data_IF_639261250011
#
_entry.id   IF_639261250011
#
_cell.length_a   1.000
_cell.length_b   1.000
_cell.length_c   1.000
_cell.angle_alpha   90.00
_cell.angle_beta   90.00
_cell.angle_gamma   90.00
#
_symmetry.space_group_name_H-M   'P 1'
#
loop_
_entity.id
_entity.type
_entity.pdbx_description
1 polymer ?
#
# COMPACT_ATOMS: atom_id res chain seq x y z
N UNK A 1 10.92 -34.21 1.32
CA UNK A 1 10.63 -34.07 0.19
C UNK A 1 10.16 -32.31 0.23
N UNK A 2 10.89 -31.71 -0.76
CA UNK A 2 10.59 -30.55 -1.16
C UNK A 2 9.40 -30.25 -1.59
N UNK A 3 8.58 -28.80 -0.96
CA UNK A 3 7.71 -28.42 -1.23
C UNK A 3 6.73 -28.04 -2.57
N UNK A 4 6.20 -28.44 -3.42
CA UNK A 4 5.50 -27.57 -4.57
C UNK A 4 6.11 -25.75 -4.61
N UNK A 5 6.72 -25.85 -6.16
CA UNK A 5 7.30 -24.29 -6.26
C UNK A 5 6.34 -23.38 -5.79
N UNK A 6 4.94 -23.25 -6.19
CA UNK A 6 4.19 -22.39 -5.59
C UNK A 6 3.64 -22.71 -4.57
N UNK A 7 4.02 -23.60 -3.52
CA UNK A 7 3.53 -23.44 -1.97
C UNK A 7 3.61 -21.96 -1.54
N UNK A 8 3.15 -21.91 -0.27
CA UNK A 8 3.31 -20.62 0.83
C UNK A 8 4.55 -20.55 0.83
N UNK A 9 5.56 -21.73 1.82
CA UNK A 9 6.86 -22.14 1.91
C UNK A 9 7.72 -21.43 1.11
N UNK A 10 7.60 -22.32 0.04
CA UNK A 10 8.60 -22.14 -1.35
C UNK A 10 8.70 -20.64 -1.73
N UNK A 11 7.83 -19.93 -1.61
CA UNK A 11 7.64 -18.30 -1.62
C UNK A 11 7.81 -17.67 -0.59
N UNK A 12 8.09 -18.10 0.56
CA UNK A 12 8.54 -17.26 1.78
C UNK A 12 9.83 -18.13 1.29
N UNK A 13 11.02 -19.19 1.22
CA UNK A 13 12.32 -19.45 1.13
C UNK A 13 12.60 -18.72 -0.12
N UNK A 14 12.01 -18.07 -1.08
CA UNK A 14 12.82 -17.65 -2.27
C UNK A 14 12.87 -15.74 -1.80
N UNK A 15 12.12 -15.30 -0.85
CA UNK A 15 12.14 -14.23 -0.48
C UNK A 15 13.06 -13.58 0.33
N UNK A 16 13.01 -14.77 1.53
CA UNK A 16 13.86 -15.07 2.40
C UNK A 16 15.72 -14.85 1.59
N UNK A 17 15.56 -15.86 0.93
CA UNK A 17 17.03 -16.02 -0.33
C UNK A 17 16.78 -14.28 -1.14
N UNK A 18 16.51 -13.93 -1.66
CA UNK A 18 16.58 -12.30 -1.99
C UNK A 18 16.79 -11.74 -1.16
N UNK A 19 16.52 -11.49 0.07
CA UNK A 19 16.57 -10.74 0.84
C UNK A 19 17.72 -10.84 1.58
N UNK A 20 18.23 -11.92 1.99
CA UNK A 20 19.52 -12.03 2.55
C UNK A 20 21.23 -11.81 1.34
N UNK A 21 20.59 -11.59 -0.05
CA UNK A 21 21.38 -11.41 -0.60
C UNK A 21 21.68 -9.68 -0.52
N UNK A 22 20.23 -9.04 -0.18
CA UNK A 22 20.49 -7.65 -0.38
C UNK A 22 20.71 -7.56 0.67
N UNK A 23 20.48 -7.87 2.39
CA UNK A 23 20.69 -7.28 3.09
C UNK A 23 21.17 -8.41 4.16
N UNK A 24 22.45 -8.96 3.86
CA UNK A 24 23.40 -9.86 4.56
C UNK A 24 23.78 -9.71 5.94
N UNK A 25 23.25 -10.47 6.97
CA UNK A 25 22.95 -10.39 8.43
C UNK A 25 22.11 -9.65 9.39
N UNK A 26 20.68 -9.25 8.22
CA UNK A 26 20.09 -8.43 9.15
C UNK A 26 18.75 -9.50 9.90
N UNK A 27 18.30 -9.59 10.99
CA UNK A 27 17.55 -10.28 11.59
C UNK A 27 16.40 -9.99 10.33
N UNK A 28 15.52 -9.39 10.26
CA UNK A 28 14.63 -9.02 9.29
C UNK A 28 14.15 -10.05 7.66
N UNK A 29 15.37 -10.35 7.43
CA UNK A 29 15.88 -11.72 6.68
C UNK A 29 14.89 -13.05 7.21
N UNK A 30 14.96 -13.06 8.55
CA UNK A 30 14.45 -14.35 9.42
C UNK A 30 13.09 -14.46 9.85
N UNK A 31 12.55 -12.56 9.83
CA UNK A 31 11.39 -12.51 10.34
C UNK A 31 10.96 -12.66 8.77
N UNK A 32 11.54 -12.82 8.40
CA UNK A 32 10.05 -12.63 6.20
C UNK A 32 9.79 -14.34 6.30
N UNK A 33 10.74 -15.10 7.12
CA UNK A 33 9.61 -16.56 6.76
C UNK A 33 8.89 -16.86 7.46
N UNK A 34 8.43 -15.57 8.62
CA UNK A 34 7.14 -15.76 9.30
C UNK A 34 6.21 -15.14 8.94
N UNK A 35 6.85 -14.07 7.44
CA UNK A 35 5.73 -13.40 7.43
C UNK A 35 5.00 -13.64 5.72
N UNK A 36 4.05 -13.39 5.54
CA UNK A 36 2.84 -13.76 3.96
C UNK A 36 3.26 -12.85 2.75
N UNK A 37 4.11 -13.60 2.09
CA UNK A 37 4.39 -12.97 0.75
C UNK A 37 3.05 -12.99 0.37
N UNK A 38 3.18 -11.20 -0.25
CA UNK A 38 1.35 -11.31 -0.78
C UNK A 38 2.11 -10.20 -2.01
N UNK A 39 1.44 -10.93 -3.71
CA UNK A 39 1.53 -9.88 -4.78
C UNK A 39 -0.16 -9.58 -5.14
N UNK A 40 0.23 -7.83 -5.10
CA UNK A 40 -0.95 -7.46 -5.84
C UNK A 40 -0.79 -7.00 -7.29
N UNK A 41 -2.38 -7.24 -8.09
CA UNK A 41 -2.49 -6.82 -9.31
C UNK A 41 -2.89 -5.56 -9.61
N UNK A 42 -2.89 -4.84 -10.57
CA UNK A 42 -3.25 -3.52 -11.00
C UNK A 42 -4.72 -3.47 -10.39
N UNK A 43 -5.11 -2.34 -9.12
CA UNK A 43 -6.69 -2.13 -8.85
C UNK A 43 -6.53 -3.52 -7.78
N UNK A 44 -6.17 -3.63 -7.02
CA UNK A 44 -5.92 -4.68 -5.68
C UNK A 44 -5.02 -3.92 -4.84
N UNK A 45 -6.17 -4.16 -3.56
CA UNK A 45 -5.18 -3.22 -2.64
C UNK A 45 -4.98 -3.99 -1.15
N UNK A 46 -4.47 -3.71 -0.53
CA UNK A 46 -3.95 -4.18 1.04
C UNK A 46 -4.41 -3.22 2.00
N UNK A 47 -4.87 -3.52 3.25
CA UNK A 47 -4.98 -3.17 4.77
C UNK A 47 -4.02 -3.47 5.23
N UNK A 48 -3.18 -2.38 5.94
CA UNK A 48 -2.33 -3.00 7.31
C UNK A 48 -2.60 -2.42 8.35
N UNK A 49 -2.87 -2.91 9.48
CA UNK A 49 -3.22 -1.95 10.84
C UNK A 49 -1.99 -2.10 11.35
N UNK A 50 -1.89 -0.73 12.32
CA UNK A 50 -0.90 -0.05 12.90
C UNK A 50 -0.64 -1.61 14.04
N UNK A 51 0.62 -1.30 13.88
CA UNK A 51 1.72 -2.66 14.58
C UNK A 51 1.38 -3.19 13.81
N UNK A 52 1.56 -3.44 12.38
CA UNK A 52 1.62 -4.70 11.66
C UNK A 52 3.08 -4.52 10.92
N UNK A 53 3.95 -5.15 10.65
CA UNK A 53 4.89 -5.04 10.18
C UNK A 53 4.80 -5.43 8.78
N UNK A 54 5.82 -4.80 8.06
CA UNK A 54 5.84 -5.37 6.53
C UNK A 54 6.53 -4.37 5.76
N UNK A 55 6.57 -5.32 4.40
CA UNK A 55 7.84 -4.33 3.56
C UNK A 55 7.46 -4.60 2.10
N UNK A 56 7.72 -3.48 1.13
CA UNK A 56 7.29 -3.50 -0.04
C UNK A 56 8.85 -4.09 -0.82
N UNK A 57 8.68 -4.97 -1.44
CA UNK A 57 10.02 -5.97 -2.09
C UNK A 57 9.76 -5.35 -3.52
N UNK A 58 9.54 -4.82 -4.38
CA UNK A 58 8.98 -4.69 -5.68
C UNK A 58 7.92 -4.21 -6.36
N UNK A 59 8.26 -3.51 -6.98
CA UNK A 59 6.77 -2.65 -8.30
C UNK A 59 6.76 -1.42 -7.83
N UNK A 60 5.67 -1.06 -8.02
CA UNK A 60 5.18 0.54 -7.73
C UNK A 60 3.94 -0.06 -6.97
N UNK A 61 3.26 0.97 -6.27
CA UNK A 61 1.93 1.65 -5.49
C UNK A 61 1.56 2.47 -5.02
N UNK A 62 0.56 2.98 -4.81
CA UNK A 62 0.39 4.23 -3.74
C UNK A 62 -0.18 3.79 -1.99
N UNK A 63 0.18 4.53 -1.51
CA UNK A 63 -0.01 4.06 -0.18
C UNK A 63 -0.46 5.30 0.38
N UNK A 64 -1.96 4.75 1.09
CA UNK A 64 -2.14 6.09 2.20
C UNK A 64 -1.82 5.72 3.66
N UNK A 65 -1.71 6.67 4.30
CA UNK A 65 -1.65 6.26 6.19
C UNK A 65 -2.15 7.38 6.45
N UNK A 66 -2.46 7.33 7.58
CA UNK A 66 -2.94 7.62 8.14
C UNK A 66 -1.57 8.91 9.04
N UNK A 67 -2.06 9.95 9.72
CA UNK A 67 -0.64 11.41 9.39
C UNK A 67 -0.29 10.77 11.35
N UNK A 68 0.17 9.80 11.68
CA UNK A 68 0.38 9.48 12.75
C UNK A 68 2.30 10.51 13.28
N UNK A 69 2.85 10.05 12.00
CA UNK A 69 4.53 10.37 12.14
C UNK A 69 5.20 9.56 12.75
N UNK A 70 4.49 8.25 13.52
CA UNK A 70 5.69 7.35 14.64
C UNK A 70 5.89 5.94 13.68
N UNK A 71 6.37 6.03 11.95
CA UNK A 71 6.72 5.14 12.15
C UNK A 71 7.90 4.37 12.35
N UNK A 72 8.02 3.47 12.82
CA UNK A 72 9.29 2.73 13.22
C UNK A 72 9.88 1.74 12.22
N UNK A 73 11.10 1.21 12.15
CA UNK A 73 11.82 0.30 11.05
C UNK A 73 12.07 -0.81 11.87
N UNK A 74 11.89 -2.02 11.69
CA UNK A 74 11.52 -3.39 11.64
C UNK A 74 12.98 -4.50 11.21
N UNK A 75 13.32 -3.95 10.25
CA UNK A 75 14.60 -4.42 10.08
C UNK A 75 14.83 -4.55 8.18
N UNK A 76 15.69 -5.10 7.63
CA UNK A 76 15.85 -4.71 5.88
C UNK A 76 16.12 -3.18 5.78
N UNK A 77 17.12 -2.34 6.38
CA UNK A 77 17.68 -0.88 6.48
C UNK A 77 19.03 -0.96 6.59
N UNK A 78 19.22 0.23 6.50
CA UNK A 78 20.78 0.89 7.57
C UNK A 78 20.06 1.92 8.50
N UNK A 79 19.49 1.85 7.78
CA UNK A 79 18.66 3.26 9.51
C UNK A 79 18.56 2.81 11.10
N UNK A 80 19.00 3.23 11.89
CA UNK A 80 18.51 2.72 12.95
C UNK A 80 16.85 2.00 13.35
N UNK A 81 17.07 0.77 14.22
CA UNK A 81 15.78 0.49 14.49
C UNK A 81 16.08 0.28 15.89
N UNK A 82 14.82 0.62 16.27
CA UNK A 82 14.54 0.62 17.88
C UNK A 82 13.71 -0.41 18.54
N UNK A 83 14.91 -1.34 18.82
CA UNK A 83 14.24 -2.88 19.18
C UNK A 83 12.97 -2.75 20.08
N UNK A 84 13.64 -1.98 21.20
CA UNK A 84 12.89 -2.16 22.76
C UNK A 84 11.81 -1.08 22.64
N UNK A 85 11.69 -0.03 21.33
CA UNK A 85 9.82 0.24 20.96
C UNK A 85 9.31 -0.31 20.24
N UNK A 86 9.65 -1.20 19.13
CA UNK A 86 8.89 -2.12 18.11
C UNK A 86 8.77 -2.74 18.70
N UNK A 87 8.77 -3.69 19.23
CA UNK A 87 8.59 -5.18 20.27
C UNK A 87 7.71 -4.57 21.16
N UNK A 88 7.08 -3.18 21.52
CA UNK A 88 6.56 -2.74 22.36
C UNK A 88 5.09 -2.10 22.03
N UNK A 89 5.23 -2.43 20.19
CA UNK A 89 4.47 -1.81 19.54
C UNK A 89 3.48 -2.60 18.17
N UNK A 90 4.40 -3.98 18.57
CA UNK A 90 4.22 -4.80 17.65
C UNK A 90 3.08 -5.70 17.62
N UNK A 91 2.05 -6.19 16.86
CA UNK A 91 1.56 -6.55 16.92
C UNK A 91 1.64 -8.37 16.31
N UNK A 92 2.20 -9.25 17.16
CA UNK A 92 2.62 -10.57 16.79
C UNK A 92 1.59 -11.20 16.76
N UNK A 93 0.30 -11.36 16.15
CA UNK A 93 -0.70 -12.24 16.39
C UNK A 93 -0.66 -12.51 14.75
N UNK A 94 -0.83 -13.85 14.70
CA UNK A 94 -1.06 -14.44 13.16
C UNK A 94 -2.33 -14.34 12.82
N UNK A 95 -2.17 -13.20 11.83
CA UNK A 95 -3.78 -12.74 11.02
C UNK A 95 -3.47 -13.22 9.05
N UNK A 96 -4.37 -13.25 8.35
CA UNK A 96 -4.03 -13.18 6.76
C UNK A 96 -4.10 -11.84 6.53
N UNK A 97 -3.55 -11.70 5.41
CA UNK A 97 -3.45 -10.32 4.41
C UNK A 97 -4.55 -9.56 4.59
N UNK A 98 -5.39 -8.80 5.21
CA UNK A 98 -6.43 -8.31 4.63
C UNK A 98 -6.71 -7.31 3.33
N UNK A 99 -6.86 -7.83 2.19
CA UNK A 99 -6.99 -7.72 1.17
C UNK A 99 -8.48 -7.13 1.41
N UNK A 100 -8.50 -5.57 0.23
CA UNK A 100 -9.48 -4.76 0.36
C UNK A 100 -10.15 -4.65 -1.18
N UNK A 101 -11.44 -5.44 -1.33
CA UNK A 101 -11.82 -4.90 -2.72
C UNK A 101 -12.38 -3.75 -3.00
N UNK A 102 -12.26 -3.30 -4.34
CA UNK A 102 -12.79 -2.01 -4.54
C UNK A 102 -14.42 -2.08 -4.75
N UNK A 103 -15.10 -0.99 -4.54
CA UNK A 103 -16.31 -0.99 -4.32
C UNK A 103 -16.73 0.02 -5.76
N UNK A 104 -17.30 -0.27 -6.67
CA UNK A 104 -17.59 0.32 -7.84
C UNK A 104 -18.61 1.34 -7.84
N UNK A 105 -18.25 2.67 -7.16
CA UNK A 105 -19.84 3.72 -6.93
C UNK A 105 -20.13 3.98 -8.45
N UNK A 106 -19.23 3.62 -9.34
CA UNK A 106 -19.67 4.58 -11.12
C UNK A 106 -19.17 3.53 -12.10
N UNK A 107 -19.16 4.12 -13.57
CA UNK A 107 -17.93 3.15 -14.60
C UNK A 107 -16.99 3.64 -14.43
N UNK A 108 -16.76 5.09 -13.90
CA UNK A 108 -15.48 5.62 -13.55
C UNK A 108 -14.47 5.82 -12.37
N UNK A 109 -15.76 5.75 -11.29
CA UNK A 109 -14.90 5.40 -10.03
C UNK A 109 -15.26 4.38 -9.13
N UNK A 110 -13.95 3.94 -8.60
CA UNK A 110 -13.99 2.73 -7.88
C UNK A 110 -13.26 3.11 -6.10
N UNK A 111 -14.02 2.54 -5.15
CA UNK A 111 -13.20 3.91 -3.90
C UNK A 111 -13.16 2.17 -3.21
N UNK A 112 -11.78 2.22 -2.25
CA UNK A 112 -11.11 1.39 -1.46
C UNK A 112 -11.63 1.97 -0.17
N UNK A 113 -12.60 0.64 0.85
CA UNK A 113 -13.37 1.78 2.09
C UNK A 113 -11.93 0.63 3.06
N UNK A 114 -11.02 0.96 3.70
CA UNK A 114 -10.41 0.92 4.51
C UNK A 114 -11.64 1.00 5.97
N UNK A 115 -11.39 0.04 6.64
CA UNK A 115 -11.86 0.17 8.07
C UNK A 115 -11.22 1.04 8.85
N UNK A 116 -10.70 2.48 8.55
CA UNK A 116 -10.79 3.53 9.70
C UNK A 116 -11.71 4.67 8.93
N UNK A 117 -11.50 5.71 9.89
CA UNK A 117 -12.35 6.81 9.85
C UNK A 117 -11.22 8.19 8.96
N UNK A 118 -9.81 8.08 9.24
CA UNK A 118 -9.16 8.62 8.86
C UNK A 118 -8.84 9.04 7.44
N UNK A 119 -8.88 8.49 6.56
CA UNK A 119 -8.71 8.43 5.12
C UNK A 119 -9.70 7.33 3.85
N UNK A 120 -10.51 7.78 2.96
CA UNK A 120 -10.61 7.11 1.91
C UNK A 120 -10.01 6.99 0.60
N UNK A 121 -10.07 5.77 -0.27
CA UNK A 121 -9.28 5.84 -1.23
C UNK A 121 -10.28 5.81 -2.85
N UNK A 122 -9.60 6.93 -3.57
CA UNK A 122 -10.36 6.41 -4.80
C UNK A 122 -9.87 6.20 -5.93
N UNK A 123 -10.15 5.41 -7.26
CA UNK A 123 -9.24 5.51 -8.12
C UNK A 123 -10.27 5.94 -9.14
N UNK A 124 -9.88 7.18 -10.05
CA UNK A 124 -10.96 7.27 -10.85
C UNK A 124 -10.32 7.32 -12.27
N UNK A 125 -10.93 6.30 -13.15
CA UNK A 125 -10.16 6.31 -14.36
C UNK A 125 -11.46 7.04 -15.78
N UNK A 126 -10.71 8.01 -16.45
CA UNK A 126 -11.43 8.74 -17.22
C UNK A 126 -10.78 8.04 -18.52
N UNK A 127 -12.07 7.85 -19.51
CA UNK A 127 -11.99 7.44 -20.38
C UNK A 127 -11.64 8.10 -21.90
N UNK A 128 -11.92 9.09 -21.83
CA UNK A 128 -12.23 10.29 -23.12
C UNK A 128 -12.11 11.97 -22.27
N UNK A 129 -12.20 12.36 -23.10
CA UNK A 129 -11.55 13.68 -22.70
C UNK A 129 -13.31 14.60 -22.33
N UNK A 130 -14.06 14.14 -22.94
CA UNK A 130 -15.26 14.52 -22.25
C UNK A 130 -15.99 14.09 -21.23
N UNK A 131 -15.47 13.14 -20.53
CA UNK A 131 -15.50 12.11 -19.16
C UNK A 131 -15.62 13.09 -17.99
N UNK A 132 -16.72 13.63 -17.47
CA UNK A 132 -16.63 14.22 -16.39
C UNK A 132 -16.86 13.52 -15.00
N UNK A 133 -16.50 14.04 -13.94
CA UNK A 133 -16.74 12.68 -12.47
C UNK A 133 -16.69 13.79 -11.75
N UNK A 134 -17.86 13.57 -10.64
CA UNK A 134 -17.80 14.57 -9.51
C UNK A 134 -17.21 13.80 -7.93
N UNK A 135 -16.00 14.58 -7.90
CA UNK A 135 -15.82 13.54 -6.37
C UNK A 135 -16.66 14.29 -5.28
N UNK A 136 -17.58 13.27 -4.57
CA UNK A 136 -18.09 13.20 -3.49
C UNK A 136 -17.59 12.99 -2.21
N UNK A 137 -17.99 14.13 -1.04
CA UNK A 137 -17.32 13.16 0.09
C UNK A 137 -16.92 14.67 0.62
N UNK A 138 -16.70 15.28 2.00
CA UNK A 138 -16.39 15.37 2.67
C UNK A 138 -14.90 16.44 3.42
N UNK A 139 -14.41 17.17 3.36
CA UNK A 139 -13.09 17.32 4.10
C UNK A 139 -12.30 17.56 2.82
N UNK A 140 -10.48 18.00 2.89
CA UNK A 140 -9.22 18.27 2.37
C UNK A 140 -9.28 16.09 1.01
N UNK A 141 -8.86 16.98 0.14
CA UNK A 141 -8.85 16.10 -0.95
C UNK A 141 -7.39 16.63 -1.84
N UNK A 142 -6.79 14.87 -1.61
CA UNK A 142 -5.72 15.00 -2.44
C UNK A 142 -5.71 14.43 -4.08
N UNK A 143 -5.52 14.59 -5.16
CA UNK A 143 -5.66 14.01 -6.24
C UNK A 143 -4.18 13.85 -6.91
N UNK A 144 -3.43 12.56 -6.92
CA UNK A 144 -2.38 12.18 -7.67
C UNK A 144 -2.80 11.53 -8.99
N UNK A 145 -2.27 12.47 -9.89
CA UNK A 145 -2.66 11.33 -11.36
C UNK A 145 -1.03 10.44 -11.79
N UNK A 146 -1.95 9.12 -11.99
CA UNK A 146 -0.91 8.21 -12.17
C UNK A 146 -0.87 8.18 -13.81
N UNK A 147 -1.55 8.48 -14.62
CA UNK A 147 -1.59 8.28 -15.95
C UNK A 147 -2.63 9.69 -16.89
N UNK A 148 -1.25 9.91 -18.09
CA UNK A 148 -1.99 10.75 -18.90
C UNK A 148 -2.22 12.05 -18.26
N UNK A 149 -3.71 13.24 -18.09
CA UNK A 149 -3.96 14.22 -17.48
C UNK A 149 -5.42 14.73 -17.25
N UNK A 150 -5.33 15.16 -16.93
CA UNK A 150 -6.79 15.61 -16.01
C UNK A 150 -7.02 17.07 -16.32
N UNK A 151 -8.53 17.80 -16.31
CA UNK A 151 -8.39 19.23 -15.46
C UNK A 151 -9.38 18.61 -14.32
N UNK A 152 -9.16 19.84 -12.94
CA UNK A 152 -9.53 19.57 -11.61
C UNK A 152 -10.38 21.04 -11.32
N UNK A 153 -11.57 20.84 -11.35
CA UNK A 153 -12.50 22.13 -10.79
C UNK A 153 -12.77 22.01 -9.54
N UNK A 154 -12.43 22.94 -8.83
CA UNK A 154 -13.04 23.15 -7.12
C UNK A 154 -12.79 24.83 -6.80
N UNK A 155 -14.13 25.00 -6.15
CA UNK A 155 -14.19 26.40 -5.59
C UNK A 155 -14.19 27.62 -6.89
N UNK A 156 -14.55 27.35 -7.76
CA UNK A 156 -14.28 28.03 -9.39
C UNK A 156 -12.89 28.30 -10.11
N UNK A 157 -12.09 27.18 -9.31
CA UNK A 157 -10.65 26.97 -9.78
C UNK A 157 -10.88 26.23 -10.52
N UNK A 158 -9.48 26.25 -11.98
CA UNK A 158 -9.54 24.85 -13.06
C UNK A 158 -8.10 24.74 -12.39
N UNK A 159 -7.37 23.48 -12.42
CA UNK A 159 -5.74 23.13 -12.19
C UNK A 159 -5.93 22.03 -13.12
N UNK A 160 -5.10 22.01 -14.10
CA UNK A 160 -4.77 20.88 -14.78
C UNK A 160 -3.02 19.92 -13.87
N UNK A 161 -3.40 18.52 -14.25
CA UNK A 161 -2.55 17.65 -13.28
C UNK A 161 -1.74 16.85 -14.86
N UNK A 162 -0.98 16.44 -14.55
CA UNK A 162 -0.01 15.09 -15.61
C UNK A 162 0.26 14.47 -14.83
N UNK A 163 0.50 13.71 -15.41
CA UNK A 163 1.36 12.40 -14.85
C UNK A 163 2.12 12.32 -14.22
N UNK A 164 2.51 11.86 -12.25
CA UNK A 164 3.06 11.55 -11.23
C UNK A 164 2.77 13.34 -10.69
N UNK A 165 1.90 14.04 -11.20
CA UNK A 165 1.64 15.54 -10.26
C UNK A 165 0.57 14.79 -9.50
N UNK A 166 0.39 15.50 -7.92
CA UNK A 166 -0.43 16.01 -6.66
C UNK A 166 -0.81 17.28 -6.63
N UNK A 167 -2.08 17.03 -6.39
CA UNK A 167 -2.69 18.73 -6.24
C UNK A 167 -4.11 18.39 -4.94
#
# INVERSE_FOLDING_TARGET
SSPPADSPSARADRVAAMLSERYPGDPGVVASLLMNPVTLNPGEALFLSAGTVHASLSGVAVAIMAGSGNVLRAGLTHKHVDVPELLAVLNSSASPPTRIAPERVNAAVSTFYAPVDDFELSEIRLRDANTRVRVRGIGPRTVLCLQGAAQLEAGGRVRSVIAGQAV
#
